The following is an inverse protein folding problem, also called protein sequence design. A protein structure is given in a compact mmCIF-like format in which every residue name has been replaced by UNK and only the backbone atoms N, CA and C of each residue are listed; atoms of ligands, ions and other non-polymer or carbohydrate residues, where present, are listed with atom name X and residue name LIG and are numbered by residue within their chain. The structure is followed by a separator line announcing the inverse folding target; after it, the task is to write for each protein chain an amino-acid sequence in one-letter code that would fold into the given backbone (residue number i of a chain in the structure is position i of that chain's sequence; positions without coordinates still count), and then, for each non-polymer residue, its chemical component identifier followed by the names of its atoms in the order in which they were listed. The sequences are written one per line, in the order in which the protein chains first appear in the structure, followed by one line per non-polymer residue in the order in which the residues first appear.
data_IF_153849675231
#
_entry.id   IF_153849675231
#
_cell.length_a   1.000
_cell.length_b   1.000
_cell.length_c   1.000
_cell.angle_alpha   90.00
_cell.angle_beta   90.00
_cell.angle_gamma   90.00
#
_symmetry.space_group_name_H-M   'P 1'
#
loop_
_entity.id
_entity.type
_entity.pdbx_description
1 polymer ?
#
# COMPACT_ATOMS: atom_id res chain seq x y z
N UNK A 1 -19.58 7.29 5.45
CA UNK A 1 -19.08 5.81 4.89
C UNK A 1 -19.30 5.34 3.66
N UNK A 2 -20.04 5.82 2.89
CA UNK A 2 -20.62 5.06 1.93
C UNK A 2 -19.32 5.46 0.67
N UNK A 3 -18.36 5.32 0.67
CA UNK A 3 -17.25 5.95 -0.68
C UNK A 3 -15.72 5.39 0.11
N UNK A 4 -16.14 4.65 0.34
CA UNK A 4 -14.20 4.53 1.31
C UNK A 4 -13.54 3.37 0.08
N UNK A 5 -12.34 4.29 -0.19
CA UNK A 5 -11.63 3.11 -0.82
C UNK A 5 -10.35 2.75 -0.46
N UNK A 6 -9.77 1.28 -0.50
CA UNK A 6 -8.39 0.89 -0.09
C UNK A 6 -7.49 1.01 -1.19
N UNK A 7 -5.94 2.32 -1.08
CA UNK A 7 -5.29 1.85 -1.89
C UNK A 7 -4.33 0.81 -1.85
N UNK A 8 -3.84 0.56 -0.41
CA UNK A 8 -2.47 0.04 -0.36
C UNK A 8 -2.69 -0.76 1.11
N UNK A 9 -2.27 -1.98 1.37
CA UNK A 9 -1.86 -2.66 2.50
C UNK A 9 -0.18 -2.32 2.29
N UNK A 10 0.09 -2.35 3.92
CA UNK A 10 1.55 -2.51 4.01
C UNK A 10 1.70 -3.89 5.38
N UNK A 11 2.40 -4.53 5.59
CA UNK A 11 2.76 -5.81 5.67
C UNK A 11 4.32 -5.38 7.17
N UNK A 12 4.46 -6.06 8.05
CA UNK A 12 5.57 -5.79 8.61
C UNK A 12 6.75 -5.52 7.58
N UNK A 13 7.95 -4.87 8.10
CA UNK A 13 9.08 -4.49 7.81
C UNK A 13 8.69 -3.69 6.35
N UNK A 14 7.27 -3.08 6.05
CA UNK A 14 7.05 -1.96 4.96
C UNK A 14 7.27 -0.89 5.40
N UNK A 15 7.49 0.02 4.30
CA UNK A 15 7.18 1.17 4.55
C UNK A 15 6.25 2.02 3.85
N UNK A 16 5.73 3.05 5.33
CA UNK A 16 4.47 3.51 4.12
C UNK A 16 4.74 4.95 4.76
N UNK A 17 4.10 5.96 3.70
CA UNK A 17 3.90 7.31 3.65
C UNK A 17 3.09 7.86 2.80
N UNK A 18 2.26 8.96 2.69
CA UNK A 18 1.69 9.91 2.11
C UNK A 18 2.29 10.23 1.27
N UNK A 19 3.39 9.90 -0.03
CA UNK A 19 4.58 10.32 -0.74
C UNK A 19 4.07 11.43 -1.38
N UNK A 20 2.76 11.75 -1.62
CA UNK A 20 2.39 13.33 -2.14
C UNK A 20 3.04 14.03 -1.03
N UNK A 21 1.40 14.20 -0.29
CA UNK A 21 2.28 15.04 1.51
C UNK A 21 3.85 14.92 1.57
N UNK A 22 4.57 13.47 1.62
CA UNK A 22 5.98 14.19 2.46
C UNK A 22 6.88 14.39 1.06
N UNK A 23 6.34 14.76 0.19
CA UNK A 23 7.30 15.40 -0.88
C UNK A 23 6.69 16.71 -1.17
N UNK A 24 5.57 17.15 -1.40
CA UNK A 24 5.40 18.32 -1.14
C UNK A 24 4.98 19.59 0.12
N UNK A 25 5.14 18.96 0.91
CA UNK A 25 4.63 19.41 2.44
C UNK A 25 2.55 20.13 2.63
N UNK A 26 2.59 19.40 1.25
CA UNK A 26 0.74 19.78 1.64
C UNK A 26 0.46 18.54 2.26
N UNK A 27 -1.24 19.00 2.79
CA UNK A 27 -1.87 18.05 3.39
C UNK A 27 -2.69 17.16 2.67
N UNK A 28 -2.37 15.84 2.90
CA UNK A 28 -2.78 14.93 2.03
C UNK A 28 -4.44 14.57 2.30
N UNK A 29 -5.25 14.14 1.06
CA UNK A 29 -6.45 13.77 0.98
C UNK A 29 -6.83 12.01 2.01
N UNK A 30 -5.66 11.27 2.18
CA UNK A 30 -5.43 9.75 2.31
C UNK A 30 -5.49 10.12 3.63
N UNK A 31 -5.78 8.38 4.51
CA UNK A 31 -5.67 8.23 5.88
C UNK A 31 -5.00 6.95 6.06
N UNK A 32 -3.82 6.76 6.81
CA UNK A 32 -3.22 5.63 7.39
C UNK A 32 -3.97 4.90 8.34
N UNK A 33 -4.25 3.69 8.00
CA UNK A 33 -5.08 3.04 9.97
C UNK A 33 -3.94 1.90 10.20
N UNK A 34 -4.21 1.38 11.15
CA UNK A 34 -3.40 0.31 11.45
C UNK A 34 -4.90 -0.55 11.92
N UNK A 35 -4.88 -1.76 11.24
CA UNK A 35 -5.99 -2.62 11.04
C UNK A 35 -6.14 -3.64 12.35
N UNK A 36 -4.91 -3.64 12.88
CA UNK A 36 -4.95 -4.49 14.30
C UNK A 36 -3.63 -3.68 14.98
N UNK A 37 -3.10 -4.14 16.04
CA UNK A 37 -2.28 -3.66 16.98
C UNK A 37 -1.28 -3.47 16.40
N UNK A 38 -0.16 -2.54 16.53
CA UNK A 38 1.20 -2.40 15.69
C UNK A 38 1.82 -1.49 16.11
N UNK A 39 3.32 -2.29 16.04
CA UNK A 39 4.65 -0.76 16.23
C UNK A 39 5.14 -0.30 15.14
N UNK A 40 5.10 0.99 15.41
CA UNK A 40 5.49 2.13 13.89
C UNK A 40 7.02 2.46 14.47
N UNK A 41 8.02 2.44 13.24
CA UNK A 41 9.16 3.71 13.44
C UNK A 41 9.12 4.61 12.71
N UNK A 42 8.77 6.13 13.17
CA UNK A 42 8.11 6.94 12.60
C UNK A 42 9.97 7.80 12.32
N UNK A 43 9.93 7.99 10.84
CA UNK A 43 11.15 8.84 10.73
C UNK A 43 10.58 10.11 10.09
N UNK A 44 11.08 11.20 10.49
CA UNK A 44 10.63 12.96 10.14
C UNK A 44 10.63 13.13 9.07
N UNK A 45 10.97 14.03 8.07
CA UNK A 45 10.83 14.60 6.87
C UNK A 45 12.11 15.55 6.94
N UNK A 46 11.94 16.52 8.33
CA UNK A 46 13.63 17.39 8.43
C UNK A 46 14.43 16.30 9.04
N UNK A 47 14.36 15.15 9.64
CA UNK A 47 15.81 14.37 9.92
C UNK A 47 16.28 13.02 8.65
N UNK A 48 15.26 12.98 7.57
CA UNK A 48 15.46 12.37 6.80
C UNK A 48 16.62 13.18 5.35
N UNK A 49 15.88 14.55 5.75
CA UNK A 49 16.92 15.21 4.81
C UNK A 49 18.28 15.67 5.36
N UNK A 50 18.50 15.72 6.82
CA UNK A 50 19.61 16.16 7.17
C UNK A 50 20.41 14.43 7.37
N UNK A 51 19.73 13.31 7.21
CA UNK A 51 20.46 12.26 7.03
C UNK A 51 20.95 12.52 5.69
N UNK A 52 20.36 12.71 4.64
CA UNK A 52 20.84 13.08 2.89
C UNK A 52 22.09 13.52 3.31
N UNK A 53 22.45 14.77 4.01
CA UNK A 53 23.58 15.82 3.81
C UNK A 53 24.95 15.08 4.47
N UNK A 54 24.41 13.85 5.27
CA UNK A 54 25.48 13.62 6.47
C UNK A 54 26.08 12.36 5.47
N UNK A 55 25.78 11.58 4.63
CA UNK A 55 26.01 10.25 4.34
C UNK A 55 25.33 10.18 2.63
N UNK A 56 26.24 9.92 1.62
CA UNK A 56 25.22 9.71 0.43
C UNK A 56 24.34 7.89 0.52
N UNK A 57 24.88 6.77 1.75
CA UNK A 57 24.06 6.21 1.56
C UNK A 57 22.76 6.14 1.70
N UNK A 58 22.11 6.92 2.76
CA UNK A 58 20.72 7.74 2.84
C UNK A 58 20.26 7.83 1.45
N UNK A 59 21.03 8.53 0.51
CA UNK A 59 20.10 8.60 -1.11
C UNK A 59 19.81 7.10 -1.53
N UNK A 60 20.82 6.66 -1.01
CA UNK A 60 20.38 5.40 -1.89
C UNK A 60 19.75 4.43 -1.21
N UNK A 61 19.42 4.87 0.29
CA UNK A 61 18.20 4.33 1.24
C UNK A 61 17.03 4.88 0.49
N UNK A 62 16.70 6.06 0.50
CA UNK A 62 15.36 6.68 -0.08
C UNK A 62 15.02 6.42 -1.41
N UNK A 63 16.16 6.13 -2.22
CA UNK A 63 15.91 5.82 -3.91
C UNK A 63 15.43 4.27 -3.94
N UNK A 64 15.97 3.58 -2.52
CA UNK A 64 15.35 2.14 -2.62
C UNK A 64 14.00 1.98 -2.19
N UNK A 65 13.61 2.69 -1.28
CA UNK A 65 12.36 2.99 -0.68
C UNK A 65 11.62 3.59 -2.09
N UNK A 66 11.52 4.22 -2.75
CA UNK A 66 10.40 5.20 -4.06
C UNK A 66 10.81 3.81 -5.04
N UNK A 67 12.05 3.50 -5.44
CA UNK A 67 12.01 2.08 -6.72
C UNK A 67 10.82 1.19 -6.12
N UNK A 68 10.93 0.85 -4.76
CA UNK A 68 9.78 -0.14 -4.31
C UNK A 68 8.05 0.25 -4.59
N UNK A 69 8.33 1.53 -4.26
CA UNK A 69 6.69 1.95 -3.96
C UNK A 69 6.20 2.27 -4.98
N UNK A 70 6.80 2.93 -6.16
CA UNK A 70 6.62 3.24 -7.47
C UNK A 70 6.20 2.03 -8.70
N UNK A 71 7.38 0.66 -8.01
CA UNK A 71 7.19 -0.49 -8.91
C UNK A 71 5.85 -1.31 -8.35
N UNK A 72 5.33 -1.20 -7.53
CA UNK A 72 4.02 -1.30 -6.63
C UNK A 72 2.99 -0.87 -7.13
N UNK A 73 3.16 0.57 -7.52
CA UNK A 73 1.58 1.75 -7.85
C UNK A 73 1.83 1.25 -9.22
N UNK A 74 2.79 0.96 -10.41
CA UNK A 74 2.68 1.17 -11.30
C UNK A 74 2.30 -0.54 -11.65
N UNK A 75 2.54 -1.59 -11.02
CA UNK A 75 1.54 -3.10 -11.53
C UNK A 75 0.53 -2.98 -10.72
N UNK A 76 -0.16 -1.95 -9.75
CA UNK A 76 -1.40 -1.54 -9.38
C UNK A 76 -1.94 -1.29 -10.46
N UNK A 77 -1.31 -0.01 -11.15
CA UNK A 77 -2.35 0.44 -11.90
C UNK A 77 -2.31 -0.50 -13.21
N UNK A 78 -1.73 -1.01 -13.92
CA UNK A 78 -1.14 -1.76 -14.90
C UNK A 78 -2.31 -3.51 -14.84
N UNK A 79 -2.38 -3.62 -13.44
CA UNK A 79 -3.54 -4.48 -13.17
C UNK A 79 -4.99 -4.36 -13.34
N UNK A 80 -5.38 -3.02 -12.84
CA UNK A 80 -6.83 -2.51 -12.89
C UNK A 80 -6.82 -2.44 -13.67
N UNK A 81 -5.73 -2.16 -14.64
CA UNK A 81 -6.53 -2.01 -16.83
C UNK A 81 -6.83 -3.23 -17.42
N UNK A 82 -5.82 -4.27 -17.26
CA UNK A 82 -5.59 -5.03 -17.97
C UNK A 82 -5.95 -6.56 -17.33
N UNK A 83 -6.22 -7.02 -16.02
CA UNK A 83 -6.71 -8.23 -15.60
C UNK A 83 -7.93 -8.15 -14.94
N UNK A 84 -9.04 -9.53 -15.13
CA UNK A 84 -10.05 -9.79 -14.69
C UNK A 84 -10.39 -9.61 -13.19
N UNK A 85 -11.24 -9.27 -12.38
CA UNK A 85 -11.10 -9.30 -10.99
C UNK A 85 -11.07 -10.31 -10.16
N UNK A 86 -10.98 -11.45 -10.75
CA UNK A 86 -10.76 -12.87 -10.79
C UNK A 86 -9.09 -13.21 -10.34
N UNK A 87 -8.70 -12.42 -11.46
CA UNK A 87 -6.84 -12.38 -11.77
C UNK A 87 -6.22 -11.36 -10.57
N UNK A 88 -7.04 -10.09 -10.61
CA UNK A 88 -6.59 -9.33 -9.38
C UNK A 88 -6.77 -9.79 -8.11
N UNK A 89 -7.60 -10.68 -7.92
CA UNK A 89 -7.41 -11.41 -6.08
C UNK A 89 -6.19 -12.37 -6.14
N UNK A 90 -6.34 -13.46 -7.12
CA UNK A 90 -4.94 -14.16 -7.45
C UNK A 90 -3.64 -13.34 -7.09
N UNK A 91 -3.56 -12.24 -8.00
CA UNK A 91 -2.48 -11.30 -7.62
C UNK A 91 -2.19 -10.70 -6.38
N UNK A 92 -3.13 -10.20 -5.76
CA UNK A 92 -3.25 -9.89 -4.58
C UNK A 92 -3.02 -10.67 -3.62
N UNK A 93 -3.47 -12.03 -3.41
CA UNK A 93 -2.98 -13.02 -2.50
C UNK A 93 -1.79 -13.58 -2.38
N UNK A 94 -1.10 -13.68 -3.83
CA UNK A 94 0.44 -13.41 -4.02
C UNK A 94 1.31 -12.67 -3.35
N UNK A 95 1.00 -10.99 -3.66
CA UNK A 95 1.60 -9.85 -3.13
C UNK A 95 1.36 -9.47 -1.78
N UNK A 96 0.14 -10.51 -0.63
CA UNK A 96 -0.46 -10.08 0.53
C UNK A 96 -0.45 -11.00 1.19
N UNK A 97 0.37 -12.36 0.70
CA UNK A 97 -0.05 -14.13 0.99
C UNK A 97 0.29 -13.96 2.75
N UNK A 98 1.08 -12.97 3.41
CA UNK A 98 1.65 -13.02 4.84
C UNK A 98 0.52 -12.72 5.62
N UNK A 99 -0.45 -11.42 5.02
CA UNK A 99 -1.62 -10.65 5.60
C UNK A 99 -2.81 -11.07 5.09
N UNK A 100 -3.19 -11.73 4.27
CA UNK A 100 -4.42 -12.21 3.78
C UNK A 100 -5.79 -12.39 4.61
N UNK A 101 -5.35 -13.45 5.60
CA UNK A 101 -5.80 -14.11 7.06
C UNK A 101 -6.17 -13.07 7.93
N UNK A 102 -5.18 -11.62 7.72
CA UNK A 102 -6.01 -10.57 8.72
C UNK A 102 -6.73 -9.62 8.42
N UNK A 103 -6.95 -9.62 7.19
CA UNK A 103 -8.03 -9.18 5.95
C UNK A 103 -9.29 -9.28 6.31
N UNK A 104 -10.49 -8.80 6.30
CA UNK A 104 -12.03 -8.93 6.27
C UNK A 104 -11.79 -8.81 4.79
N UNK A 105 -13.27 -9.77 4.38
CA UNK A 105 -13.60 -9.70 2.91
C UNK A 105 -13.91 -8.14 2.56
N UNK A 106 -14.44 -7.54 3.57
CA UNK A 106 -14.43 -6.60 2.70
C UNK A 106 -13.24 -5.06 2.66
N UNK A 107 -12.52 -5.14 3.53
CA UNK A 107 -11.46 -4.64 2.97
C UNK A 107 -10.58 -5.28 1.30
N UNK A 108 -10.56 -6.64 1.38
CA UNK A 108 -9.82 -6.79 0.43
C UNK A 108 -10.94 -6.71 -0.84
N UNK A 109 -12.49 -6.57 -0.84
CA UNK A 109 -13.36 -6.77 -1.91
C UNK A 109 -13.03 -4.70 -2.05
N UNK A 110 -12.93 -3.81 -0.80
CA UNK A 110 -12.69 -2.22 -1.60
C UNK A 110 -11.39 -1.91 -2.23
N UNK A 111 -10.25 -3.01 -1.82
CA UNK A 111 -9.00 -2.69 -2.29
C UNK A 111 -8.87 -3.05 -4.03
N UNK A 112 -9.74 -4.20 -4.22
CA UNK A 112 -10.08 -5.04 -5.69
C UNK A 112 -10.88 -4.03 -6.43
N UNK A 113 -11.47 -3.05 -6.29
CA UNK A 113 -12.68 -2.17 -6.01
C UNK A 113 -13.44 -2.84 -6.88
N UNK A 114 -14.48 -4.32 -6.30
CA UNK A 114 -15.65 -4.82 -6.59
C UNK A 114 -16.45 -4.79 -5.12
N UNK A 115 -17.92 -5.37 -5.64
CA UNK A 115 -18.37 -5.88 -4.20
C UNK A 115 -18.01 -7.12 -3.58
N UNK A 116 -18.02 -6.85 -1.84
CA UNK A 116 -17.79 -7.94 -1.45
C UNK A 116 -18.76 -9.38 -2.14
N UNK A 117 -19.72 -9.66 -2.51
CA UNK A 117 -20.50 -10.67 -2.82
C UNK A 117 -19.85 -11.38 -4.07
N UNK A 118 -19.43 -10.43 -4.98
CA UNK A 118 -18.04 -10.62 -5.90
C UNK A 118 -17.17 -11.62 -6.06
N UNK A 119 -16.39 -10.63 -4.33
CA UNK A 119 -15.11 -11.56 -3.94
C UNK A 119 -15.75 -12.79 -3.37
N UNK A 120 -16.61 -13.10 -2.78
CA UNK A 120 -17.27 -14.32 -2.16
C UNK A 120 -17.53 -15.45 -3.23
N UNK A 121 -18.23 -15.16 -4.02
CA UNK A 121 -18.02 -15.70 -5.65
C UNK A 121 -16.93 -16.42 -5.88
N UNK A 122 -16.24 -15.36 -6.29
CA UNK A 122 -14.18 -15.64 -6.88
C UNK A 122 -14.00 -16.91 -5.67
N UNK A 123 -13.83 -16.41 -4.49
CA UNK A 123 -13.05 -17.60 -3.46
C UNK A 123 -13.72 -18.85 -3.16
N UNK A 124 -15.25 -19.04 -3.85
CA UNK A 124 -15.56 -20.17 -3.89
C UNK A 124 -15.63 -21.34 -5.10
N UNK A 125 -14.87 -20.65 -6.25
CA UNK A 125 -14.66 -21.33 -7.40
C UNK A 125 -13.13 -22.33 -7.00
#
# INVERSE_FOLDING_TARGET
MANEKIIEFYAENSFVSAFTSFITQEITDWNIQAIEDSEIIIIPKYFLDDLYKRDNCWAIFGLKIFETQTLKKCNREKSILVNSATERYLIFRKQYENIENRLSLNQIALYLGIQPESLSRIRKV
#
